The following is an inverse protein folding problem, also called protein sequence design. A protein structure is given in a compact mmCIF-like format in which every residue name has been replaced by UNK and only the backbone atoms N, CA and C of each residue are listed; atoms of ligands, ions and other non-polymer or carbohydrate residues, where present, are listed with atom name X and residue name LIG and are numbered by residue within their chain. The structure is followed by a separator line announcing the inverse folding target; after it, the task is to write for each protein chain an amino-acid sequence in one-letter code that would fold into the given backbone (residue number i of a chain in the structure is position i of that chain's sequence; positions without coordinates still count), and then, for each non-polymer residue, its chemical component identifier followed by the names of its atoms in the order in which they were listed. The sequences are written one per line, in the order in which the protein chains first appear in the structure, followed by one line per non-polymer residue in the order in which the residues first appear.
data_IF_215073490062
#
_entry.id   IF_215073490062
#
_cell.length_a   1.000
_cell.length_b   1.000
_cell.length_c   1.000
_cell.angle_alpha   90.00
_cell.angle_beta   90.00
_cell.angle_gamma   90.00
#
_symmetry.space_group_name_H-M   'P 1'
#
loop_
_entity.id
_entity.type
_entity.pdbx_description
1 polymer ?
#
# COMPACT_ATOMS: atom_id res chain seq x y z
N UNK A 1 17.37 -13.45 34.74
CA UNK A 1 18.77 -13.30 35.82
C UNK A 1 19.89 -13.90 34.96
N UNK A 2 20.58 -13.55 34.11
CA UNK A 2 21.81 -13.83 33.41
C UNK A 2 23.23 -13.56 34.40
N UNK A 3 23.86 -14.29 34.64
CA UNK A 3 24.69 -14.68 36.08
C UNK A 3 25.68 -13.53 35.04
N UNK A 4 26.51 -12.93 35.13
CA UNK A 4 27.56 -12.33 34.65
C UNK A 4 29.14 -12.47 35.60
N UNK A 5 29.87 -13.76 34.58
CA UNK A 5 31.12 -13.84 35.34
C UNK A 5 32.34 -13.85 34.32
N UNK A 6 32.87 -12.56 34.33
CA UNK A 6 34.05 -12.53 33.42
C UNK A 6 35.20 -11.93 34.84
N UNK A 7 35.88 -12.75 34.90
CA UNK A 7 36.93 -12.96 35.75
C UNK A 7 38.68 -12.12 35.07
N UNK A 8 38.88 -11.29 35.81
CA UNK A 8 40.05 -10.78 35.52
C UNK A 8 41.26 -11.79 35.09
N UNK A 9 41.63 -11.91 34.01
CA UNK A 9 43.75 -11.75 34.09
C UNK A 9 44.24 -11.48 32.48
N UNK A 10 44.32 -10.39 32.17
CA UNK A 10 45.56 -10.28 30.81
C UNK A 10 45.80 -11.35 30.31
N UNK A 11 44.90 -10.82 29.28
CA UNK A 11 46.22 -10.95 27.91
C UNK A 11 45.62 -10.71 26.46
N UNK A 12 46.15 -9.77 25.66
CA UNK A 12 45.81 -9.63 24.45
C UNK A 12 44.65 -9.14 23.73
N UNK A 13 44.77 -7.59 23.41
CA UNK A 13 43.98 -6.58 22.85
C UNK A 13 43.28 -6.54 21.50
N UNK A 14 43.14 -8.03 21.01
CA UNK A 14 42.58 -8.41 19.49
C UNK A 14 41.29 -9.08 19.40
N UNK A 15 41.48 -10.27 20.42
CA UNK A 15 40.27 -11.31 20.42
C UNK A 15 38.95 -10.69 21.00
N UNK A 16 38.61 -9.81 21.58
CA UNK A 16 37.86 -9.37 22.11
C UNK A 16 36.62 -9.05 20.88
N UNK A 17 37.15 -7.92 20.53
CA UNK A 17 36.32 -7.55 19.30
C UNK A 17 35.47 -8.83 18.33
N UNK A 18 36.16 -9.89 18.27
CA UNK A 18 35.79 -10.68 17.73
C UNK A 18 34.62 -11.28 18.00
N UNK A 19 34.47 -11.68 19.54
CA UNK A 19 33.29 -12.25 20.19
C UNK A 19 32.17 -11.25 20.52
N UNK A 20 32.24 -10.40 20.26
CA UNK A 20 30.57 -9.71 20.52
C UNK A 20 30.10 -9.38 19.06
N UNK A 21 30.87 -9.55 18.12
CA UNK A 21 30.01 -9.91 16.58
C UNK A 21 29.51 -10.94 16.37
N UNK A 22 29.83 -12.25 16.87
CA UNK A 22 29.30 -13.51 17.00
C UNK A 22 27.66 -13.70 18.08
N UNK A 23 28.05 -12.45 18.90
CA UNK A 23 27.07 -13.11 19.98
C UNK A 23 26.09 -11.36 19.87
N UNK A 24 24.67 -12.13 19.17
CA UNK A 24 23.49 -11.20 19.13
C UNK A 24 23.12 -10.97 17.78
N UNK A 25 22.59 -11.19 17.02
CA UNK A 25 22.11 -10.92 15.84
C UNK A 25 20.47 -9.72 16.20
N UNK A 26 20.17 -10.13 17.84
CA UNK A 26 19.19 -10.15 18.61
C UNK A 26 19.13 -8.37 18.25
N UNK A 27 19.97 -8.12 19.49
CA UNK A 27 20.45 -6.85 20.41
C UNK A 27 20.29 -5.70 18.39
N UNK A 28 21.47 -6.41 17.79
CA UNK A 28 21.53 -5.18 16.44
C UNK A 28 20.17 -4.93 15.74
N UNK A 29 19.07 -6.06 15.54
CA UNK A 29 17.81 -5.88 14.98
C UNK A 29 17.15 -5.13 16.18
N UNK A 30 17.30 -4.90 16.91
CA UNK A 30 16.76 -3.69 18.55
C UNK A 30 16.81 -2.81 17.96
N UNK A 31 17.90 -2.14 17.58
CA UNK A 31 18.80 -1.16 17.57
C UNK A 31 18.11 -0.25 16.46
N UNK A 32 17.61 -1.06 15.58
CA UNK A 32 16.90 -0.26 13.90
C UNK A 32 15.57 -0.65 14.14
N UNK A 33 14.76 -0.68 15.64
CA UNK A 33 13.33 0.20 15.62
C UNK A 33 13.27 1.60 16.16
N UNK A 34 14.14 2.50 15.78
CA UNK A 34 14.00 4.06 16.17
C UNK A 34 13.23 4.07 15.29
N UNK A 35 12.23 4.78 15.55
CA UNK A 35 10.78 5.77 14.47
C UNK A 35 11.74 6.66 14.10
N UNK A 36 12.69 7.09 14.75
CA UNK A 36 13.04 8.39 14.04
C UNK A 36 13.97 7.73 12.24
N UNK A 37 14.14 6.67 12.44
CA UNK A 37 15.07 6.04 11.22
C UNK A 37 14.29 4.97 10.68
N UNK A 38 12.97 5.19 10.54
CA UNK A 38 11.78 4.49 9.85
C UNK A 38 10.60 5.43 9.71
N UNK A 39 10.49 6.66 9.89
CA UNK A 39 9.45 7.88 9.60
C UNK A 39 10.37 8.52 8.36
N UNK A 40 9.99 8.51 7.44
CA UNK A 40 10.38 9.53 6.07
C UNK A 40 9.54 10.67 6.65
N UNK A 41 8.23 11.19 7.24
CA UNK A 41 7.67 12.15 7.48
C UNK A 41 8.39 13.23 7.80
N UNK A 42 9.56 12.74 8.73
CA UNK A 42 10.19 14.09 9.04
C UNK A 42 11.21 14.99 8.23
N UNK A 43 11.21 14.15 7.01
CA UNK A 43 11.50 14.98 5.79
C UNK A 43 11.14 15.88 4.49
N UNK A 44 9.92 15.78 5.39
CA UNK A 44 9.20 16.41 4.48
C UNK A 44 8.68 17.70 4.96
N UNK A 45 8.89 19.10 4.85
CA UNK A 45 8.77 20.61 4.74
C UNK A 45 7.29 21.19 4.54
N UNK A 46 6.53 20.10 3.88
CA UNK A 46 4.98 20.37 3.89
C UNK A 46 4.26 19.41 4.07
N UNK A 47 2.69 19.82 4.82
CA UNK A 47 1.93 19.06 5.29
C UNK A 47 1.28 18.71 3.85
N UNK A 48 1.49 17.74 2.93
CA UNK A 48 1.06 17.34 1.82
C UNK A 48 1.01 15.58 1.50
N UNK A 49 -0.16 14.83 1.69
CA UNK A 49 -0.49 13.88 1.47
C UNK A 49 -0.16 13.27 0.00
N UNK A 50 0.33 12.24 -0.47
CA UNK A 50 -0.18 11.40 -1.81
C UNK A 50 -0.40 10.19 -1.78
N UNK A 51 -1.72 9.79 -1.53
CA UNK A 51 -2.53 8.23 -1.20
C UNK A 51 -2.38 7.81 -2.98
N UNK A 52 -1.63 7.48 -3.48
CA UNK A 52 -1.71 6.52 -4.89
C UNK A 52 -2.28 5.16 -4.60
N UNK A 53 -3.94 5.09 -4.34
CA UNK A 53 -4.24 4.46 -3.82
C UNK A 53 -4.50 2.73 -4.98
N UNK A 54 -3.95 1.79 -4.16
CA UNK A 54 -4.14 0.51 -4.44
C UNK A 54 -5.72 0.53 -4.61
N UNK A 55 -5.95 -1.04 -5.66
CA UNK A 55 -7.61 -0.91 -5.76
C UNK A 55 -7.82 -1.99 -5.11
N UNK A 56 -9.20 -2.06 -4.44
CA UNK A 56 -9.36 -2.96 -3.60
C UNK A 56 -8.49 -3.75 -2.05
N UNK A 57 -7.82 -2.84 -1.96
CA UNK A 57 -7.19 -2.87 -0.60
C UNK A 57 -8.08 -1.75 0.65
N UNK A 58 -9.12 -1.53 0.60
CA UNK A 58 -10.24 -1.15 1.17
C UNK A 58 -9.81 0.48 0.98
N UNK A 59 -9.44 1.01 -0.19
CA UNK A 59 -8.88 2.67 -0.27
C UNK A 59 -10.47 3.75 0.14
N UNK A 60 -11.32 3.24 -0.05
CA UNK A 60 -12.77 3.79 0.04
C UNK A 60 -12.97 4.31 1.65
N UNK A 61 -12.55 3.39 2.54
CA UNK A 61 -13.10 3.41 3.96
C UNK A 61 -11.52 4.18 4.40
N UNK A 62 -10.02 3.99 3.54
CA UNK A 62 -9.63 5.35 3.98
C UNK A 62 -9.79 6.70 3.59
N UNK A 63 -9.86 7.16 2.44
CA UNK A 63 -10.40 8.35 1.86
C UNK A 63 -11.87 8.86 2.92
N UNK A 64 -12.59 8.11 3.42
CA UNK A 64 -13.96 8.71 4.47
C UNK A 64 -13.04 9.12 5.84
N UNK A 65 -12.42 7.97 5.79
CA UNK A 65 -11.30 8.24 7.26
C UNK A 65 -11.02 9.90 7.17
N UNK A 66 -10.05 9.85 6.19
CA UNK A 66 -9.37 11.30 5.63
C UNK A 66 -10.23 12.53 5.74
N UNK A 67 -11.48 12.40 5.11
CA UNK A 67 -12.53 13.31 4.94
C UNK A 67 -13.33 13.36 6.14
N UNK A 68 -13.31 12.98 7.22
CA UNK A 68 -13.68 13.22 8.74
C UNK A 68 -12.76 13.53 9.28
N UNK A 69 -11.43 12.82 9.29
CA UNK A 69 -10.43 13.68 9.73
C UNK A 69 -9.81 15.02 9.62
N UNK A 70 -9.98 15.26 7.68
CA UNK A 70 -10.01 16.63 7.45
C UNK A 70 -10.56 17.83 8.10
N UNK A 71 -12.14 17.47 8.80
CA UNK A 71 -12.93 18.32 9.26
C UNK A 71 -12.38 18.88 10.61
N UNK A 72 -11.85 17.57 11.51
CA UNK A 72 -11.25 17.76 12.79
C UNK A 72 -9.56 18.23 12.88
N UNK A 73 -8.99 18.38 11.60
CA UNK A 73 -7.71 18.29 11.63
C UNK A 73 -7.63 19.50 10.87
N UNK A 74 -8.21 20.12 10.16
CA UNK A 74 -8.35 21.39 9.48
C UNK A 74 -7.36 21.05 8.05
N UNK A 75 -7.72 20.04 7.03
CA UNK A 75 -7.09 20.01 6.05
C UNK A 75 -7.90 19.68 4.90
N UNK A 76 -7.50 20.04 3.68
CA UNK A 76 -8.16 19.42 2.57
C UNK A 76 -7.93 17.93 1.97
N UNK A 77 -9.25 17.57 1.61
CA UNK A 77 -8.66 16.97 0.92
C UNK A 77 -9.62 16.62 -0.33
N UNK A 78 -8.72 15.87 -1.48
CA UNK A 78 -9.47 16.41 -2.63
C UNK A 78 -9.11 14.61 -3.49
N UNK A 79 -9.65 14.17 -4.37
CA UNK A 79 -9.58 12.84 -5.01
C UNK A 79 -10.02 13.14 -6.55
N UNK A 80 -9.07 12.20 -7.05
CA UNK A 80 -9.40 11.66 -8.64
C UNK A 80 -10.81 11.80 -9.32
N UNK A 81 -11.28 12.26 -10.20
CA UNK A 81 -12.77 11.48 -10.61
C UNK A 81 -12.92 9.93 -10.99
N UNK A 82 -13.97 9.27 -11.07
CA UNK A 82 -13.90 8.15 -11.27
C UNK A 82 -13.60 7.51 -12.77
N UNK A 83 -13.99 8.58 -13.63
CA UNK A 83 -14.15 8.81 -15.21
C UNK A 83 -12.59 9.18 -15.10
N UNK A 84 -11.09 9.16 -14.50
CA UNK A 84 -9.75 9.45 -14.72
C UNK A 84 -9.36 7.85 -15.27
N UNK A 85 -8.72 7.64 -15.93
CA UNK A 85 -7.23 6.52 -16.46
C UNK A 85 -7.03 6.63 -15.23
N UNK A 86 -6.66 4.97 -15.37
CA UNK A 86 -5.44 5.14 -14.13
C UNK A 86 -4.10 5.00 -14.69
N UNK A 87 -3.03 6.38 -13.92
CA UNK A 87 -1.99 6.31 -14.30
C UNK A 87 -0.72 5.13 -14.04
N UNK A 88 -0.71 4.42 -14.96
CA UNK A 88 0.18 3.25 -15.29
C UNK A 88 0.78 3.70 -15.57
N UNK A 89 1.14 4.28 -17.26
CA UNK A 89 2.48 4.67 -17.63
C UNK A 89 2.61 6.04 -17.85
N UNK A 90 3.17 6.90 -17.52
CA UNK A 90 3.52 8.43 -17.72
C UNK A 90 4.57 8.47 -18.22
N UNK A 91 5.25 9.12 -19.04
CA UNK A 91 6.89 9.60 -19.59
C UNK A 91 6.77 10.69 -18.53
N UNK A 92 8.09 11.05 -18.31
CA UNK A 92 8.52 11.78 -17.15
C UNK A 92 8.05 13.52 -17.22
N UNK A 93 7.60 13.73 -18.59
CA UNK A 93 6.76 15.14 -18.35
C UNK A 93 5.61 15.18 -17.92
N UNK A 94 4.68 14.44 -18.92
CA UNK A 94 3.60 13.69 -17.74
C UNK A 94 3.71 13.39 -16.27
N UNK A 95 4.20 12.71 -15.86
CA UNK A 95 4.55 12.95 -14.69
C UNK A 95 4.58 14.28 -13.68
N UNK A 96 5.61 15.18 -14.36
CA UNK A 96 5.87 16.66 -13.69
C UNK A 96 4.74 17.53 -13.60
N UNK A 97 3.90 16.99 -15.24
CA UNK A 97 2.68 18.07 -15.32
C UNK A 97 1.78 17.59 -14.26
N UNK A 98 1.63 16.20 -14.47
CA UNK A 98 0.41 15.74 -13.09
C UNK A 98 0.69 15.91 -11.75
N UNK A 99 2.18 16.31 -11.44
CA UNK A 99 2.42 16.61 -10.20
C UNK A 99 2.54 17.87 -9.83
N UNK A 100 2.10 18.69 -10.79
CA UNK A 100 2.18 20.20 -10.54
C UNK A 100 0.86 20.55 -10.60
N UNK A 101 0.25 19.90 -11.64
CA UNK A 101 -1.97 20.30 -11.57
C UNK A 101 -2.36 19.64 -10.14
N UNK A 102 -1.93 18.35 -9.80
CA UNK A 102 -1.84 17.72 -8.19
C UNK A 102 -1.33 19.35 -6.75
N UNK A 103 -0.40 19.81 -7.37
CA UNK A 103 -0.08 21.10 -5.93
C UNK A 103 -0.62 22.15 -6.40
N UNK A 104 -1.50 22.65 -7.51
CA UNK A 104 -2.13 23.57 -7.74
C UNK A 104 -3.64 23.52 -7.18
N UNK A 105 -4.06 22.33 -6.97
CA UNK A 105 -5.19 22.28 -6.09
C UNK A 105 -5.32 22.44 -4.65
N UNK A 106 -3.93 22.74 -4.06
CA UNK A 106 -3.93 23.12 -2.92
C UNK A 106 -4.46 24.57 -2.24
N UNK A 107 -5.61 24.52 -1.50
CA UNK A 107 -6.02 25.90 -1.52
C UNK A 107 -5.29 25.81 0.49
N UNK A 108 -5.37 24.70 1.09
CA UNK A 108 -5.44 25.17 2.63
C UNK A 108 -3.67 24.53 2.73
N UNK A 109 -3.51 24.85 4.20
CA UNK A 109 -2.00 24.45 4.38
C UNK A 109 -1.45 23.35 4.91
N UNK A 110 -2.50 22.27 4.95
CA UNK A 110 -2.43 20.57 4.66
C UNK A 110 -3.06 20.25 3.60
N UNK A 111 -2.94 19.46 2.78
CA UNK A 111 -3.63 18.76 1.68
C UNK A 111 -3.41 17.27 1.61
N UNK A 112 -4.28 16.52 1.05
CA UNK A 112 -4.10 15.11 0.96
C UNK A 112 -5.02 15.23 -0.19
N UNK A 113 -3.95 14.62 -1.46
CA UNK A 113 -4.76 13.97 -2.60
C UNK A 113 -4.52 12.56 -2.91
N UNK A 114 -5.67 12.09 -3.50
CA UNK A 114 -6.12 10.41 -4.11
C UNK A 114 -6.45 10.24 -5.20
N UNK A 115 -5.78 9.17 -6.03
CA UNK A 115 -5.98 9.05 -7.67
C UNK A 115 -5.13 7.34 -7.65
N UNK A 116 -5.80 6.58 -8.22
CA UNK A 116 -5.36 5.62 -8.78
C UNK A 116 -4.03 5.99 -10.10
N UNK A 117 -3.07 6.07 -9.30
CA UNK A 117 -2.03 5.51 -10.17
C UNK A 117 -0.19 5.53 -9.38
N UNK A 118 0.36 4.92 -10.40
CA UNK A 118 1.67 4.89 -10.24
C UNK A 118 2.24 5.36 -9.16
N UNK A 119 3.52 5.12 -8.45
CA UNK A 119 4.24 5.56 -7.82
C UNK A 119 5.12 6.88 -8.58
N UNK A 120 5.26 8.06 -8.48
CA UNK A 120 6.11 8.92 -9.39
C UNK A 120 7.24 9.49 -8.18
N UNK A 121 8.26 9.52 -8.66
CA UNK A 121 9.47 10.20 -8.13
C UNK A 121 9.50 11.73 -8.27
N UNK A 122 9.37 12.11 -7.22
CA UNK A 122 9.23 14.47 -7.61
C UNK A 122 10.09 14.54 -7.21
N UNK A 123 11.42 14.38 -7.06
CA UNK A 123 12.83 14.92 -6.91
C UNK A 123 13.51 15.29 -8.34
N UNK A 124 13.11 14.73 -9.25
CA UNK A 124 13.86 15.78 -10.29
C UNK A 124 13.24 16.79 -10.87
N UNK A 125 11.45 16.68 -10.31
CA UNK A 125 10.98 17.84 -10.68
C UNK A 125 11.25 19.59 -10.25
N UNK A 126 12.12 19.15 -8.71
CA UNK A 126 12.14 20.43 -7.89
C UNK A 126 11.15 20.83 -7.12
N UNK A 127 10.39 20.07 -7.06
CA UNK A 127 8.66 20.01 -6.33
C UNK A 127 8.78 19.81 -4.93
N UNK A 128 8.07 20.09 -3.80
CA UNK A 128 7.79 19.74 -2.99
C UNK A 128 7.90 17.92 -2.72
N UNK A 129 8.27 17.51 -1.88
CA UNK A 129 8.40 16.34 -1.87
C UNK A 129 7.15 15.68 -1.24
N UNK A 130 6.09 14.83 -1.31
CA UNK A 130 4.86 14.89 -0.86
C UNK A 130 4.96 13.34 0.21
N UNK A 131 4.14 13.40 1.49
CA UNK A 131 4.27 12.11 1.89
C UNK A 131 3.55 11.22 1.48
N UNK A 132 4.29 10.10 0.88
CA UNK A 132 3.42 9.03 0.25
C UNK A 132 2.93 8.09 1.59
N UNK A 133 1.74 7.72 1.43
CA UNK A 133 1.01 6.74 2.50
C UNK A 133 0.70 5.31 1.01
N UNK A 134 0.38 4.35 1.78
CA UNK A 134 -0.93 3.71 1.11
C UNK A 134 -1.07 2.20 1.98
N UNK A 135 -1.94 1.38 1.45
CA UNK A 135 -2.88 0.42 1.68
C UNK A 135 -2.76 -0.95 0.77
N UNK A 136 -2.34 -2.23 1.39
CA UNK A 136 -1.99 -3.46 0.84
C UNK A 136 -2.97 -4.91 1.77
N UNK A 137 -3.26 -5.34 0.62
CA UNK A 137 -3.53 -6.37 0.72
C UNK A 137 -3.53 -8.04 0.48
N UNK A 138 -3.76 -9.21 1.08
CA UNK A 138 -3.79 -9.92 0.16
C UNK A 138 -3.42 -10.40 -1.00
N UNK A 139 -2.94 -10.98 -2.01
CA UNK A 139 -2.55 -10.34 -3.54
C UNK A 139 -3.51 -11.27 -4.36
N UNK A 140 -3.64 -12.37 -3.39
CA UNK A 140 -5.11 -13.61 -4.35
C UNK A 140 -6.50 -13.07 -3.74
N UNK A 141 -6.91 -12.38 -2.68
CA UNK A 141 -8.27 -12.28 -2.08
C UNK A 141 -8.49 -10.48 -2.73
N UNK A 142 -7.13 -9.48 -3.05
CA UNK A 142 -7.81 -8.71 -3.79
C UNK A 142 -7.92 -8.88 -5.16
N UNK A 143 -7.45 -9.71 -5.71
CA UNK A 143 -7.61 -10.01 -7.45
C UNK A 143 -9.05 -10.63 -7.34
N UNK A 144 -9.34 -11.38 -6.30
CA UNK A 144 -10.76 -12.11 -6.56
C UNK A 144 -11.55 -10.93 -6.31
N UNK A 145 -11.57 -9.97 -5.22
CA UNK A 145 -12.30 -8.67 -4.56
C UNK A 145 -12.61 -8.09 -6.21
N UNK A 146 -11.53 -8.03 -6.88
CA UNK A 146 -11.28 -6.76 -8.02
C UNK A 146 -12.22 -7.42 -9.29
N UNK A 147 -12.44 -8.79 -9.42
CA UNK A 147 -12.86 -9.73 -10.55
C UNK A 147 -14.52 -9.74 -10.19
N UNK A 148 -15.05 -9.62 -9.37
CA UNK A 148 -16.11 -9.75 -8.74
C UNK A 148 -16.74 -8.32 -8.68
N UNK A 149 -15.89 -7.17 -8.33
CA UNK A 149 -16.37 -5.66 -8.14
C UNK A 149 -16.57 -5.22 -9.31
N UNK A 150 -15.76 -5.92 -10.29
CA UNK A 150 -16.02 -5.28 -12.18
C UNK A 150 -17.49 -5.35 -13.00
N UNK A 151 -18.16 -6.65 -12.11
CA UNK A 151 -19.27 -7.32 -12.38
C UNK A 151 -20.01 -7.04 -11.47
N UNK A 152 -20.56 -5.89 -10.48
CA UNK A 152 -21.74 -5.70 -9.89
C UNK A 152 -22.13 -4.60 -10.41
N UNK A 153 -23.58 -4.78 -9.95
CA UNK A 153 -24.55 -3.58 -10.75
C UNK A 153 -24.32 -2.45 -10.69
N UNK A 154 -23.82 -1.81 -9.54
CA UNK A 154 -23.61 -0.30 -9.74
C UNK A 154 -21.93 -0.11 -10.04
N UNK A 155 -21.12 -1.64 -10.11
CA UNK A 155 -19.91 -0.52 -11.07
C UNK A 155 -20.53 -0.68 -12.71
N UNK A 156 -21.33 -1.37 -12.85
CA UNK A 156 -21.82 -1.35 -14.45
C UNK A 156 -22.70 -0.65 -15.08
N UNK A 157 -23.14 0.33 -13.88
CA UNK A 157 -23.77 1.53 -14.05
C UNK A 157 -23.17 2.71 -14.15
N UNK A 158 -21.41 2.40 -13.10
CA UNK A 158 -20.72 3.66 -13.23
C UNK A 158 -19.52 3.67 -14.71
N UNK A 159 -19.93 2.37 -15.21
CA UNK A 159 -19.12 2.11 -16.25
C UNK A 159 -19.97 2.63 -17.52
N UNK A 160 -21.38 2.39 -17.57
CA UNK A 160 -21.86 2.80 -18.88
C UNK A 160 -21.96 4.15 -18.62
N UNK A 161 -21.74 5.48 -18.03
CA UNK A 161 -21.65 6.48 -17.57
C UNK A 161 -20.40 6.96 -18.44
N UNK A 162 -19.43 6.02 -18.39
CA UNK A 162 -18.24 6.43 -19.16
C UNK A 162 -18.06 6.07 -20.56
N UNK A 163 -18.54 4.94 -20.53
CA UNK A 163 -18.29 4.12 -21.97
C UNK A 163 -19.41 4.09 -22.96
N UNK A 164 -20.58 3.95 -22.69
CA UNK A 164 -22.16 4.90 -23.02
C UNK A 164 -22.56 3.14 -23.66
N UNK A 165 -21.81 1.79 -22.75
CA UNK A 165 -22.19 0.44 -22.77
C UNK A 165 -22.18 -0.34 -22.10
N UNK A 166 -22.93 -1.32 -21.68
CA UNK A 166 -22.78 -2.49 -20.93
C UNK A 166 -22.09 -3.48 -21.18
N UNK A 167 -21.32 -4.26 -20.74
CA UNK A 167 -21.09 -5.29 -20.95
C UNK A 167 -22.04 -6.46 -21.17
N UNK A 168 -21.28 -7.56 -21.95
CA UNK A 168 -22.39 -9.10 -22.26
C UNK A 168 -22.72 -9.80 -21.31
N UNK A 169 -24.07 -10.05 -21.20
CA UNK A 169 -24.39 -11.42 -20.14
C UNK A 169 -23.06 -12.18 -20.32
N UNK A 170 -22.07 -12.98 -20.84
CA UNK A 170 -21.07 -13.42 -20.02
C UNK A 170 -19.50 -13.21 -19.45
N UNK A 171 -19.94 -11.37 -19.52
CA UNK A 171 -19.21 -10.73 -19.06
C UNK A 171 -19.78 -10.96 -17.51
N UNK A 172 -21.10 -10.31 -16.88
CA UNK A 172 -21.50 -10.40 -15.33
C UNK A 172 -21.71 -12.29 -15.02
N UNK A 173 -21.68 -12.71 -15.10
CA UNK A 173 -22.40 -14.18 -15.09
C UNK A 173 -21.03 -14.96 -14.89
N UNK A 174 -19.71 -14.48 -15.11
CA UNK A 174 -18.27 -15.40 -15.20
C UNK A 174 -18.27 -15.74 -14.03
N UNK A 175 -17.64 -16.89 -13.91
CA UNK A 175 -17.15 -17.72 -12.14
C UNK A 175 -15.99 -17.66 -12.86
N UNK A 176 -15.05 -16.81 -10.88
CA UNK A 176 -13.64 -17.01 -11.04
C UNK A 176 -12.61 -18.32 -11.11
N UNK A 177 -13.05 -19.23 -10.82
CA UNK A 177 -12.76 -20.20 -10.76
C UNK A 177 -12.60 -20.71 -11.81
N UNK A 178 -13.92 -21.07 -13.05
CA UNK A 178 -13.54 -21.32 -14.27
C UNK A 178 -12.86 -20.72 -15.08
N UNK A 179 -12.65 -19.16 -14.64
CA UNK A 179 -11.83 -18.46 -15.49
C UNK A 179 -10.01 -18.38 -15.26
N UNK A 180 -10.16 -18.91 -14.33
CA UNK A 180 -8.70 -19.51 -13.71
C UNK A 180 -8.05 -20.69 -14.49
N UNK A 181 -9.49 -21.25 -14.07
CA UNK A 181 -8.71 -23.19 -14.73
C UNK A 181 -8.74 -23.45 -16.88
N UNK A 182 -9.03 -22.45 -17.08
CA UNK A 182 -9.70 -21.94 -18.41
C UNK A 182 -8.76 -21.08 -19.19
N UNK A 183 -7.99 -20.47 -17.89
CA UNK A 183 -6.59 -19.28 -18.50
C UNK A 183 -7.30 -18.16 -19.59
N UNK A 184 -8.28 -17.77 -18.87
CA UNK A 184 -8.85 -16.59 -19.59
C UNK A 184 -7.80 -15.47 -19.83
N UNK A 185 -8.04 -14.66 -20.93
CA UNK A 185 -6.73 -13.54 -20.62
C UNK A 185 -7.07 -12.55 -19.52
N UNK A 186 -8.17 -12.29 -19.18
CA UNK A 186 -8.08 -11.43 -17.71
C UNK A 186 -7.99 -12.34 -16.12
N UNK A 187 -7.54 -13.72 -16.56
CA UNK A 187 -7.54 -14.47 -15.11
C UNK A 187 -5.83 -15.05 -15.43
N UNK A 188 -5.41 -14.84 -16.59
CA UNK A 188 -4.23 -15.27 -16.66
C UNK A 188 -2.72 -14.22 -15.77
N UNK A 189 -1.83 -15.12 -15.65
CA UNK A 189 -1.05 -15.09 -14.26
C UNK A 189 0.36 -15.46 -14.23
N UNK A 190 0.91 -15.14 -16.22
CA UNK A 190 2.25 -16.17 -16.13
C UNK A 190 3.26 -14.96 -15.98
N UNK A 191 4.03 -15.93 -15.64
CA UNK A 191 5.48 -14.69 -14.97
C UNK A 191 5.87 -13.85 -16.33
N UNK A 192 6.35 -12.94 -15.84
CA UNK A 192 6.68 -11.79 -17.10
C UNK A 192 5.77 -11.55 -17.90
N UNK A 193 4.25 -11.48 -17.73
CA UNK A 193 3.62 -11.25 -18.79
C UNK A 193 3.39 -9.71 -18.61
N UNK A 194 3.74 -9.18 -19.93
CA UNK A 194 3.80 -7.29 -19.71
C UNK A 194 2.24 -6.67 -20.18
N UNK A 195 2.31 -5.58 -19.90
CA UNK A 195 0.86 -5.00 -20.02
C UNK A 195 0.54 -5.40 -21.60
N UNK A 196 1.06 -5.23 -22.55
CA UNK A 196 0.54 -5.12 -23.79
C UNK A 196 -0.48 -6.81 -24.54
N UNK A 197 -0.24 -7.49 -23.51
CA UNK A 197 -0.27 -8.97 -23.51
C UNK A 197 -1.56 -9.04 -22.76
N UNK A 198 -1.38 -8.31 -21.29
CA UNK A 198 -2.32 -8.36 -20.79
C UNK A 198 -4.03 -7.11 -20.76
N UNK A 199 -5.25 -7.70 -20.49
CA UNK A 199 -6.33 -6.42 -20.67
C UNK A 199 -5.91 -5.63 -19.57
N UNK A 200 -4.74 -4.90 -19.14
CA UNK A 200 -4.21 -3.53 -18.24
C UNK A 200 -5.40 -3.77 -17.21
N UNK A 201 -4.64 -4.95 -16.00
CA UNK A 201 -5.39 -5.09 -15.63
C UNK A 201 -4.64 -4.93 -14.14
N UNK A 202 -5.51 -4.33 -12.67
CA UNK A 202 -5.31 -4.54 -11.37
C UNK A 202 -4.67 -5.60 -10.94
N UNK A 203 -3.83 -6.34 -11.51
CA UNK A 203 -3.35 -7.68 -10.87
C UNK A 203 -2.16 -7.67 -9.66
N UNK A 204 -1.63 -6.39 -10.16
CA UNK A 204 -0.11 -6.24 -9.56
C UNK A 204 -0.62 -5.43 -8.56
N UNK A 205 -0.25 -5.21 -7.22
CA UNK A 205 -0.40 -4.38 -6.37
C UNK A 205 0.94 -3.55 -6.26
N UNK A 206 2.37 -4.13 -6.76
CA UNK A 206 3.92 -3.92 -6.41
C UNK A 206 4.21 -3.03 -7.38
N UNK A 207 3.50 -2.97 -8.76
CA UNK A 207 3.08 -2.24 -9.49
C UNK A 207 3.00 -0.55 -9.24
N UNK A 208 2.24 -0.39 -8.37
CA UNK A 208 1.55 1.14 -7.95
C UNK A 208 3.11 1.80 -6.98
N UNK A 209 3.45 0.62 -6.58
CA UNK A 209 4.91 0.85 -5.65
C UNK A 209 6.53 1.57 -6.56
N UNK A 210 5.95 0.53 -7.52
CA UNK A 210 7.46 0.08 -8.34
C UNK A 210 7.60 1.90 -9.24
N UNK A 211 6.27 1.97 -9.82
CA UNK A 211 6.33 3.43 -10.61
C UNK A 211 6.00 2.79 -12.26
N UNK A 212 6.81 4.25 -13.02
CA UNK A 212 6.51 4.34 -14.20
C UNK A 212 6.98 3.14 -15.04
N UNK A 213 8.29 2.77 -14.35
CA UNK A 213 9.90 2.43 -15.35
C UNK A 213 9.44 1.05 -15.89
N UNK A 214 9.94 1.01 -17.05
CA UNK A 214 9.84 -0.08 -18.03
C UNK A 214 10.03 -1.43 -17.30
N UNK A 215 11.21 -1.25 -16.21
CA UNK A 215 11.60 -2.54 -15.34
C UNK A 215 10.26 -2.89 -14.30
N UNK A 216 9.30 -2.13 -14.26
CA UNK A 216 8.02 -2.53 -13.33
C UNK A 216 6.81 -3.23 -14.19
N UNK A 217 7.30 -3.46 -15.46
CA UNK A 217 6.21 -3.78 -16.49
C UNK A 217 5.99 -4.99 -16.41
N UNK A 218 7.21 -6.42 -16.69
CA UNK A 218 6.59 -7.52 -16.13
C UNK A 218 6.20 -8.04 -14.63
N UNK A 219 5.64 -9.15 -14.78
CA UNK A 219 4.40 -9.52 -13.67
C UNK A 219 5.09 -10.50 -13.41
N UNK A 220 5.25 -10.32 -11.86
CA UNK A 220 6.12 -11.19 -10.76
C UNK A 220 6.92 -11.54 -11.02
N UNK A 221 7.71 -10.82 -10.94
CA UNK A 221 9.35 -10.19 -11.15
C UNK A 221 10.32 -10.12 -10.50
N UNK A 222 11.51 -10.55 -9.96
CA UNK A 222 12.38 -10.29 -8.60
C UNK A 222 12.58 -8.60 -9.23
N UNK A 223 12.81 -8.05 -9.87
CA UNK A 223 13.21 -7.16 -10.15
C UNK A 223 12.32 -5.68 -10.15
N UNK A 224 10.90 -5.86 -10.38
CA UNK A 224 10.28 -5.01 -10.14
C UNK A 224 9.48 -4.85 -8.54
N UNK A 225 10.11 -6.36 -8.07
CA UNK A 225 9.90 -6.11 -6.43
C UNK A 225 10.83 -5.54 -5.56
N UNK A 226 12.21 -5.44 -6.08
CA UNK A 226 13.09 -4.93 -6.21
C UNK A 226 13.48 -3.11 -6.01
N UNK A 227 12.60 -3.07 -7.19
CA UNK A 227 12.17 -1.56 -6.89
C UNK A 227 11.07 -0.77 -6.71
N UNK A 228 10.19 -1.43 -5.98
CA UNK A 228 9.03 -1.35 -5.35
C UNK A 228 9.27 -1.25 -4.14
N UNK A 229 10.14 -2.30 -3.08
CA UNK A 229 10.78 -1.87 -2.31
C UNK A 229 11.66 -1.09 -1.72
N UNK A 230 12.82 -0.66 -2.83
CA UNK A 230 13.49 0.44 -2.54
C UNK A 230 12.64 1.91 -2.79
N UNK A 231 11.41 2.05 -3.39
CA UNK A 231 10.81 3.15 -3.19
C UNK A 231 9.78 3.24 -1.92
N UNK A 232 9.40 2.38 -1.49
CA UNK A 232 9.03 2.03 -0.52
C UNK A 232 9.69 2.63 0.97
N UNK A 233 10.70 1.69 1.12
CA UNK A 233 12.06 2.49 2.18
C UNK A 233 12.10 3.86 2.19
N UNK A 234 12.40 4.41 0.75
CA UNK A 234 12.99 5.62 0.41
C UNK A 234 11.65 6.95 0.45
N UNK A 235 10.86 6.74 0.39
CA UNK A 235 10.01 7.59 -0.05
C UNK A 235 8.39 7.15 0.60
N UNK A 236 7.92 6.21 1.20
CA UNK A 236 6.77 6.19 1.47
C UNK A 236 6.49 5.97 3.18
N UNK A 237 5.82 6.79 3.56
CA UNK A 237 5.74 7.16 5.21
C UNK A 237 5.01 5.53 5.98
N UNK A 238 3.94 5.70 5.53
CA UNK A 238 3.16 4.24 5.88
C UNK A 238 2.75 3.47 5.00
N UNK A 239 2.48 2.24 4.87
CA UNK A 239 1.57 1.09 4.44
C UNK A 239 1.18 0.07 5.10
N UNK A 240 -0.29 0.89 5.03
CA UNK A 240 -1.05 -0.52 5.91
C UNK A 240 -1.61 -1.37 5.51
N UNK A 241 -2.74 -2.03 6.07
CA UNK A 241 -3.48 -3.27 5.54
C UNK A 241 -4.73 -3.37 6.88
N UNK A 242 -5.41 -3.36 5.75
CA UNK A 242 -7.02 -3.54 6.87
C UNK A 242 -7.10 -5.00 7.77
N UNK A 243 -6.52 -5.72 7.28
CA UNK A 243 -5.93 -6.74 7.90
C UNK A 243 -5.64 -6.80 9.66
N UNK A 244 -4.96 -5.90 9.86
CA UNK A 244 -4.37 -5.17 10.70
C UNK A 244 -5.19 -3.74 11.52
N UNK A 245 -5.91 -3.57 11.40
CA UNK A 245 -6.58 -2.41 11.44
C UNK A 245 -6.14 -1.39 12.73
N UNK A 246 -5.91 -2.39 14.03
CA UNK A 246 -5.10 -1.47 14.73
C UNK A 246 -4.11 -1.14 14.67
N UNK A 247 -3.12 -2.00 14.41
CA UNK A 247 -1.70 -1.57 13.91
C UNK A 247 -1.67 -0.80 12.87
N UNK A 248 -2.53 -0.66 11.69
CA UNK A 248 -2.55 0.72 10.90
C UNK A 248 -2.87 1.78 11.55
N UNK A 249 -3.73 2.28 12.29
CA UNK A 249 -4.48 3.03 13.08
C UNK A 249 -3.37 3.88 13.80
N UNK A 250 -2.62 3.04 14.88
CA UNK A 250 -1.79 3.68 15.63
C UNK A 250 -0.62 4.27 14.94
N UNK A 251 -0.26 3.22 13.73
CA UNK A 251 1.30 3.70 13.02
C UNK A 251 1.18 5.02 12.16
N UNK A 252 -0.32 4.88 11.75
CA UNK A 252 -0.90 6.39 11.15
C UNK A 252 -0.51 7.77 12.29
N UNK A 253 -1.25 7.31 12.87
CA UNK A 253 -1.56 8.03 14.15
C UNK A 253 -0.59 8.73 14.93
N UNK A 254 1.01 7.95 15.03
CA UNK A 254 2.17 8.67 15.31
C UNK A 254 2.99 8.91 14.27
N UNK A 255 2.80 8.57 12.93
CA UNK A 255 3.94 8.63 12.34
C UNK A 255 3.66 10.34 11.36
N UNK A 256 2.21 10.26 11.26
CA UNK A 256 1.61 11.71 10.61
C UNK A 256 0.47 12.51 11.28
N UNK A 257 0.65 12.32 12.60
CA UNK A 257 -0.18 13.07 13.48
C UNK A 257 -0.97 14.41 12.60
N UNK A 258 -0.37 14.81 12.08
CA UNK A 258 -0.96 16.48 11.50
C UNK A 258 -2.50 15.76 11.01
N UNK A 259 -2.28 14.90 10.44
CA UNK A 259 -3.47 14.14 9.70
C UNK A 259 -4.19 12.93 10.03
N UNK A 260 -3.88 12.03 11.10
CA UNK A 260 -4.36 11.34 11.22
C UNK A 260 -4.39 11.00 13.00
N UNK A 261 -4.60 12.19 13.65
CA UNK A 261 -4.36 12.58 15.40
C UNK A 261 -5.94 12.38 15.67
N UNK A 262 -6.47 11.49 16.28
CA UNK A 262 -7.81 10.93 16.65
C UNK A 262 -8.50 9.87 15.53
N UNK A 263 -7.26 9.43 14.65
CA UNK A 263 -8.09 8.38 13.61
C UNK A 263 -8.73 7.07 14.50
N UNK A 264 -8.40 6.49 15.30
CA UNK A 264 -8.57 5.26 15.81
C UNK A 264 -10.04 5.54 16.44
N UNK A 265 -9.98 6.84 17.41
CA UNK A 265 -11.43 7.22 18.02
C UNK A 265 -12.34 7.38 16.82
N UNK A 266 -11.82 7.76 16.21
CA UNK A 266 -13.17 8.05 14.75
C UNK A 266 -13.77 6.71 14.14
N UNK A 267 -12.46 5.62 13.92
CA UNK A 267 -12.73 4.61 13.48
C UNK A 267 -13.83 3.74 14.49
N UNK A 268 -13.58 3.41 15.34
CA UNK A 268 -14.33 2.83 16.40
C UNK A 268 -15.29 3.22 17.15
N UNK A 269 -16.19 4.85 16.70
CA UNK A 269 -17.24 5.62 17.40
C UNK A 269 -18.17 4.49 17.29
N UNK A 270 -18.37 4.24 18.38
CA UNK A 270 -20.04 3.19 18.38
C UNK A 270 -21.43 3.71 17.73
N UNK A 271 -21.52 4.91 17.21
CA UNK A 271 -22.61 5.45 16.45
C UNK A 271 -22.13 5.57 14.58
N UNK A 272 -21.19 6.07 14.95
CA UNK A 272 -20.73 6.60 13.68
C UNK A 272 -19.48 6.34 12.75
N UNK A 273 -19.22 4.97 13.97
CA UNK A 273 -17.11 4.77 13.11
C UNK A 273 -17.57 4.18 12.46
N UNK A 274 -16.47 3.98 11.44
CA UNK A 274 -16.23 3.31 9.53
C UNK A 274 -16.44 1.27 10.31
N UNK A 275 -15.79 1.07 11.59
CA UNK A 275 -15.89 0.09 11.48
C UNK A 275 -16.75 -0.40 11.52
N UNK A 276 -18.19 0.41 12.29
CA UNK A 276 -19.50 -0.55 12.01
C UNK A 276 -20.42 -0.31 10.64
N UNK A 277 -19.66 0.85 9.87
CA UNK A 277 -19.88 0.63 8.55
C UNK A 277 -20.36 0.21 7.53
N UNK A 278 -21.11 -0.58 6.95
CA UNK A 278 -20.97 -2.27 6.44
C UNK A 278 -20.54 -1.41 4.65
N UNK A 279 -20.57 0.03 3.76
CA UNK A 279 -20.84 0.37 2.66
C UNK A 279 -20.04 -0.35 1.68
N UNK A 280 -18.92 -1.30 2.45
CA UNK A 280 -18.10 -1.69 1.16
C UNK A 280 -17.73 -3.03 1.22
N UNK A 281 -18.91 -3.98 1.44
CA UNK A 281 -19.44 -4.95 1.71
C UNK A 281 -19.49 -5.22 0.03
N UNK A 282 -18.76 -6.11 -0.07
CA UNK A 282 -19.51 -6.70 -2.32
C UNK A 282 -20.01 -8.10 -1.45
N UNK A 283 -21.91 -8.01 -1.53
CA UNK A 283 -22.66 -9.09 -1.49
C UNK A 283 -22.55 -10.24 -2.37
N UNK A 284 -21.88 -9.55 -3.81
CA UNK A 284 -21.83 -10.72 -4.99
C UNK A 284 -20.74 -11.52 -5.00
N UNK A 285 -19.56 -11.43 -4.61
CA UNK A 285 -18.43 -11.98 -4.29
C UNK A 285 -19.13 -13.30 -3.69
N UNK A 286 -18.95 -14.72 -4.23
CA UNK A 286 -19.19 -15.58 -4.17
C UNK A 286 -17.69 -16.28 -3.18
N UNK A 287 -17.94 -17.71 -2.33
CA UNK A 287 -16.21 -18.34 -2.25
C UNK A 287 -15.96 -18.65 -3.12
N UNK A 288 -14.84 -18.56 -3.14
CA UNK A 288 -13.32 -19.60 -3.79
C UNK A 288 -13.24 -20.31 -3.41
N UNK A 289 -13.03 -21.03 -4.08
CA UNK A 289 -12.29 -22.99 -3.34
C UNK A 289 -10.96 -22.75 -3.24
N UNK A 290 -10.11 -23.26 -2.27
CA UNK A 290 -8.74 -22.96 -1.53
C UNK A 290 -8.31 -23.57 -2.36
N UNK A 291 -7.78 -24.73 -3.02
CA UNK A 291 -7.56 -25.22 -4.02
C UNK A 291 -7.24 -24.06 -5.31
N UNK A 292 -8.23 -23.17 -5.71
CA UNK A 292 -7.94 -22.43 -7.09
C UNK A 292 -7.22 -21.08 -6.17
N UNK A 293 -7.23 -20.83 -4.53
CA UNK A 293 -6.43 -19.77 -4.40
C UNK A 293 -4.94 -20.40 -4.55
N UNK A 294 -4.80 -21.72 -3.68
CA UNK A 294 -3.48 -22.40 -3.54
C UNK A 294 -2.81 -22.23 -4.99
N UNK A 295 -3.59 -22.73 -6.23
CA UNK A 295 -3.16 -22.00 -7.58
C UNK A 295 -2.52 -20.94 -7.97
N UNK A 296 -3.74 -19.71 -7.60
CA UNK A 296 -2.77 -18.76 -7.58
C UNK A 296 -1.97 -18.10 -6.88
N UNK A 297 -1.99 -18.87 -5.78
CA UNK A 297 -0.35 -18.52 -4.42
C UNK A 297 1.15 -18.93 -5.23
N UNK A 298 0.84 -19.45 -5.90
CA UNK A 298 1.71 -20.26 -6.84
C UNK A 298 2.28 -19.53 -7.77
N UNK A 299 1.79 -18.73 -8.61
CA UNK A 299 1.61 -17.94 -9.66
C UNK A 299 2.13 -16.20 -8.71
N UNK A 300 1.58 -16.00 -8.00
CA UNK A 300 1.72 -14.90 -6.99
C UNK A 300 3.07 -14.80 -5.90
N UNK A 301 3.94 -15.63 -6.35
CA UNK A 301 5.12 -15.31 -5.60
C UNK A 301 5.80 -14.44 -5.18
N UNK A 302 6.22 -13.19 -6.13
CA UNK A 302 6.87 -12.12 -5.76
C UNK A 302 5.67 -11.40 -5.12
N UNK A 303 4.61 -10.83 -6.26
CA UNK A 303 3.79 -10.12 -5.45
C UNK A 303 3.40 -10.45 -3.50
N UNK A 304 3.82 -11.52 -2.95
CA UNK A 304 3.70 -12.22 -1.99
C UNK A 304 4.83 -11.72 -1.35
N UNK A 305 5.60 -11.51 -1.50
CA UNK A 305 7.17 -11.23 -1.47
C UNK A 305 6.91 -9.38 -1.07
N UNK A 306 6.32 -9.35 -1.97
CA UNK A 306 5.91 -7.67 -1.84
C UNK A 306 5.01 -7.47 -0.49
N UNK A 307 4.61 -8.48 -0.59
CA UNK A 307 3.38 -8.15 0.48
C UNK A 307 3.57 -8.41 2.05
N UNK A 308 4.40 -9.40 2.20
CA UNK A 308 4.98 -9.73 3.55
C UNK A 308 6.13 -8.90 3.48
N UNK A 309 7.16 -8.17 2.81
CA UNK A 309 7.48 -6.96 3.47
C UNK A 309 7.11 -5.90 4.05
N UNK A 310 6.29 -5.38 3.57
CA UNK A 310 5.11 -4.39 3.63
C UNK A 310 4.67 -4.15 4.96
N UNK A 311 4.19 -5.68 5.35
CA UNK A 311 3.13 -5.94 6.50
C UNK A 311 4.44 -5.97 7.87
N UNK A 312 5.84 -6.80 7.50
CA UNK A 312 6.94 -6.84 8.09
C UNK A 312 7.56 -5.66 8.69
N UNK A 313 7.38 -4.46 7.52
CA UNK A 313 7.41 -3.26 7.40
C UNK A 313 6.81 -2.06 8.19
N UNK A 314 5.70 -2.78 8.50
CA UNK A 314 4.43 -1.54 9.21
C UNK A 314 4.24 -2.20 11.20
N UNK A 315 4.64 -3.71 10.88
CA UNK A 315 4.48 -4.12 12.45
C UNK A 315 6.26 -3.70 12.95
N UNK A 316 7.29 -3.45 12.74
CA UNK A 316 8.35 -2.83 12.80
C UNK A 316 8.18 -1.16 13.27
N UNK A 317 7.58 -0.87 12.64
CA UNK A 317 6.94 0.56 13.03
C UNK A 317 6.06 1.08 14.14
N UNK A 318 5.20 -0.06 14.36
CA UNK A 318 4.44 -0.40 15.78
C UNK A 318 5.11 -0.40 16.46
N UNK A 319 5.68 -2.05 16.35
CA UNK A 319 6.26 -2.01 17.58
C UNK A 319 7.90 -1.14 18.15
N UNK A 320 7.96 -0.04 17.40
CA UNK A 320 8.95 0.38 17.58
C UNK A 320 8.18 1.62 18.42
N UNK A 321 7.27 2.25 18.31
CA UNK A 321 6.64 3.33 19.08
C UNK A 321 6.10 2.45 19.91
N UNK A 322 5.98 1.65 20.28
CA UNK A 322 5.10 0.56 21.87
C UNK A 322 6.82 0.31 22.32
N UNK A 323 7.62 -0.06 22.04
CA UNK A 323 9.11 0.03 22.92
C UNK A 323 9.25 1.70 23.60
N UNK A 324 8.71 3.00 22.72
CA UNK A 324 9.11 4.10 23.49
C UNK A 324 7.89 4.90 24.51
N UNK A 325 6.85 4.02 24.50
CA UNK A 325 5.71 3.99 25.48
C UNK A 325 6.52 3.84 26.97
N UNK A 326 7.49 2.85 27.06
CA UNK A 326 7.90 2.01 28.46
C UNK A 326 9.13 2.81 29.32
N UNK A 327 9.38 3.95 28.65
CA UNK A 327 10.39 4.59 28.99
C UNK A 327 10.20 6.12 29.94
#
# INVERSE_FOLDING_TARGET
MCVFICAESICGSVFCWMCLLQLCPELLQLWRLNPKFLNNTKFHFRDIIFYNRVPKTGSETLIELMIQLGKKNDFQNERSPFSKPTGIYWGVERQKEEATRILELQEEPAFVYVEHMNYMNIRPFHLPQPIYINMIRDPVERVISWFYYKRTPWNSVKMYKVTGKFGNRTHYTKNFEDCVLTHDPECRYDYGLMFKDDSADHKRQSLFFCGHSPICEPFNTPAAIARAKQNVERDFSVIGSWEDTNVTLTVLEHYIPRFFKGSMELYYEPKTGLAFQKENINHWKPKVSERIKQIMRANFTQEYEFYYFCKQRLYRQYFAINKHLHF
#
